data_IF_269458902252
#
_entry.id   IF_269458902252
#
_cell.length_a   1.000
_cell.length_b   1.000
_cell.length_c   1.000
_cell.angle_alpha   90.00
_cell.angle_beta   90.00
_cell.angle_gamma   90.00
#
_symmetry.space_group_name_H-M   'P 1'
#
loop_
_entity.id
_entity.type
_entity.pdbx_description
1 polymer ?
#
# COMPACT_ATOMS: atom_id res chain seq x y z
N UNK A 1 18.62 15.22 -13.83
CA UNK A 1 19.76 15.87 -12.81
C UNK A 1 20.73 15.38 -13.53
N UNK A 2 21.94 15.94 -14.32
CA UNK A 2 22.78 15.59 -15.24
C UNK A 2 23.75 14.84 -14.11
N UNK A 3 24.25 13.75 -13.99
CA UNK A 3 25.36 13.20 -13.33
C UNK A 3 26.87 13.46 -13.61
N UNK A 4 26.88 14.38 -14.34
CA UNK A 4 27.95 14.62 -14.98
C UNK A 4 28.65 15.91 -14.59
N UNK A 5 29.67 16.85 -13.95
CA UNK A 5 30.55 17.44 -13.36
C UNK A 5 30.59 18.10 -15.24
N UNK A 6 30.88 19.47 -14.78
CA UNK A 6 31.18 20.51 -16.25
C UNK A 6 32.56 19.93 -16.80
N UNK A 7 32.75 19.52 -16.35
CA UNK A 7 34.54 18.81 -16.64
C UNK A 7 34.30 17.42 -17.49
N UNK A 8 33.47 17.25 -17.51
CA UNK A 8 32.46 15.37 -18.26
C UNK A 8 32.98 14.22 -17.07
N UNK A 9 33.31 14.68 -16.06
CA UNK A 9 33.65 13.77 -15.20
C UNK A 9 32.62 13.26 -14.65
N UNK A 10 32.46 11.71 -13.91
CA UNK A 10 31.46 11.44 -13.11
C UNK A 10 30.92 12.21 -11.70
N UNK A 11 30.27 12.76 -11.46
CA UNK A 11 29.56 13.05 -9.79
C UNK A 11 29.55 12.31 -9.23
N UNK A 12 30.35 11.69 -8.69
CA UNK A 12 29.93 10.18 -7.45
C UNK A 12 29.71 10.46 -6.71
N UNK A 13 29.61 11.88 -5.97
CA UNK A 13 28.50 12.09 -4.83
C UNK A 13 27.28 12.22 -5.18
N UNK A 14 27.30 13.04 -6.37
CA UNK A 14 25.57 12.79 -7.13
C UNK A 14 25.38 11.88 -7.20
N UNK A 15 26.00 10.26 -7.83
CA UNK A 15 25.59 9.38 -8.41
C UNK A 15 24.90 8.34 -7.23
N UNK A 16 26.18 8.58 -5.90
CA UNK A 16 25.88 7.66 -4.69
C UNK A 16 24.38 8.23 -4.48
N UNK A 17 23.97 9.69 -4.57
CA UNK A 17 23.05 9.81 -3.69
C UNK A 17 21.56 10.02 -4.61
N UNK A 18 21.90 9.97 -5.82
CA UNK A 18 21.23 9.17 -6.88
C UNK A 18 20.44 7.88 -7.01
N UNK A 19 21.60 6.53 -6.45
CA UNK A 19 21.44 5.16 -6.97
C UNK A 19 21.68 4.82 -5.64
N UNK A 20 22.29 5.10 -4.35
CA UNK A 20 22.36 4.96 -2.99
C UNK A 20 21.85 3.61 -2.61
N UNK A 21 20.51 4.09 -2.62
CA UNK A 21 19.44 3.45 -2.07
C UNK A 21 19.41 2.20 -2.73
N UNK A 22 19.02 1.96 -4.31
CA UNK A 22 18.82 0.90 -4.76
C UNK A 22 20.39 0.42 -5.12
N UNK A 23 21.58 0.72 -4.62
CA UNK A 23 22.70 -0.27 -4.41
C UNK A 23 22.49 -1.27 -3.20
N UNK A 24 22.41 -0.40 -2.27
CA UNK A 24 22.10 -1.20 -0.91
C UNK A 24 20.80 -2.22 -1.19
N UNK A 25 20.01 -2.32 -1.80
CA UNK A 25 18.68 -3.21 -2.07
C UNK A 25 19.11 -4.24 -2.73
N UNK A 26 20.21 -3.77 -3.75
CA UNK A 26 20.77 -4.66 -4.76
C UNK A 26 21.61 -5.77 -4.16
N UNK A 27 22.47 -4.79 -3.13
CA UNK A 27 23.39 -6.17 -2.16
C UNK A 27 23.20 -6.87 -1.28
N UNK A 28 21.42 -6.22 -0.72
CA UNK A 28 20.81 -7.27 0.23
C UNK A 28 20.28 -8.47 -0.67
N UNK A 29 19.66 -8.23 -1.82
CA UNK A 29 19.31 -9.46 -2.99
C UNK A 29 20.89 -9.98 -3.03
N UNK A 30 21.78 -9.62 -3.52
CA UNK A 30 22.99 -10.96 -3.67
C UNK A 30 23.52 -11.27 -2.49
N UNK A 31 22.96 -10.77 -1.03
CA UNK A 31 23.43 -11.25 -0.25
C UNK A 31 22.34 -12.48 -0.09
N UNK A 32 20.86 -12.41 -0.49
CA UNK A 32 19.65 -13.19 -0.06
C UNK A 32 20.47 -14.62 -0.80
N UNK A 33 21.01 -14.55 -2.55
CA UNK A 33 21.14 -15.44 -3.60
C UNK A 33 22.06 -15.91 -3.25
N UNK A 34 23.41 -15.63 -2.40
CA UNK A 34 24.19 -16.16 -2.08
C UNK A 34 24.10 -16.96 -1.03
N UNK A 35 23.52 -16.70 -0.23
CA UNK A 35 23.39 -17.97 1.12
C UNK A 35 21.92 -18.88 0.62
N UNK A 36 21.21 -18.41 -0.41
CA UNK A 36 19.56 -19.23 -1.09
C UNK A 36 20.16 -19.67 -2.32
N UNK A 37 21.02 -19.92 -3.30
CA UNK A 37 20.63 -20.04 -4.86
C UNK A 37 19.60 -20.25 -5.20
N UNK A 38 18.71 -20.87 -4.60
CA UNK A 38 16.88 -21.60 -4.75
C UNK A 38 15.75 -20.28 -4.92
N UNK A 39 16.54 -18.91 -4.11
CA UNK A 39 15.53 -18.24 -4.49
C UNK A 39 15.31 -17.48 -5.79
N UNK A 40 16.19 -18.23 -6.24
CA UNK A 40 15.89 -17.56 -8.14
C UNK A 40 15.26 -18.69 -8.62
N UNK A 41 14.02 -19.19 -8.48
CA UNK A 41 13.01 -19.69 -8.72
C UNK A 41 11.77 -19.74 -9.34
N UNK A 42 11.34 -19.83 -10.26
CA UNK A 42 9.54 -19.70 -10.67
C UNK A 42 8.40 -19.26 -9.81
N UNK A 43 8.92 -20.18 -8.74
CA UNK A 43 7.71 -20.31 -7.91
C UNK A 43 8.09 -19.32 -6.76
N UNK A 44 9.06 -18.69 -6.56
CA UNK A 44 9.32 -17.58 -5.88
C UNK A 44 9.18 -16.53 -6.51
N UNK A 45 9.66 -16.06 -7.98
CA UNK A 45 8.83 -15.16 -8.19
C UNK A 45 7.54 -14.54 -8.55
N UNK A 46 6.91 -16.03 -8.81
CA UNK A 46 5.44 -15.61 -8.63
C UNK A 46 5.03 -15.55 -7.31
N UNK A 47 5.53 -16.06 -6.05
CA UNK A 47 5.08 -15.29 -4.97
C UNK A 47 5.41 -14.33 -4.92
N UNK A 48 6.67 -13.85 -5.09
CA UNK A 48 6.65 -12.22 -4.73
C UNK A 48 5.74 -10.90 -5.73
N UNK A 49 5.54 -11.78 -6.93
CA UNK A 49 4.55 -10.93 -8.16
C UNK A 49 3.39 -10.72 -7.00
N UNK A 50 2.37 -12.06 -7.20
CA UNK A 50 1.29 -12.58 -6.05
C UNK A 50 1.17 -11.41 -5.31
N UNK A 51 2.09 -11.42 -3.89
CA UNK A 51 2.10 -10.44 -2.54
C UNK A 51 2.18 -9.07 -3.43
N UNK A 52 2.99 -8.73 -3.62
CA UNK A 52 3.38 -7.43 -4.43
C UNK A 52 2.41 -6.78 -4.84
N UNK A 53 1.37 -7.58 -5.47
CA UNK A 53 0.09 -7.38 -5.86
C UNK A 53 -0.94 -7.21 -5.08
N UNK A 54 -0.97 -7.52 -3.89
CA UNK A 54 -2.19 -6.47 -2.96
C UNK A 54 -1.05 -5.48 -2.18
N UNK A 55 0.08 -5.75 -2.11
CA UNK A 55 0.66 -4.60 -1.53
C UNK A 55 0.69 -3.13 -2.45
N UNK A 56 0.91 -3.60 -3.65
CA UNK A 56 0.82 -2.12 -5.41
C UNK A 56 -0.27 -1.72 -4.77
N UNK A 57 -1.89 -2.05 -5.28
CA UNK A 57 -2.76 -1.40 -4.42
C UNK A 57 -3.02 -0.82 -3.30
N UNK A 58 -3.00 -1.26 -2.06
CA UNK A 58 -2.24 -0.14 -1.02
C UNK A 58 -1.82 0.81 -1.14
N UNK A 59 -0.53 0.66 -1.85
CA UNK A 59 1.01 1.33 -2.03
C UNK A 59 0.25 2.70 -3.26
N UNK A 60 -0.51 2.04 -4.29
CA UNK A 60 -1.18 3.25 -4.67
C UNK A 60 -2.30 3.97 -4.19
N UNK A 61 -3.08 3.74 -2.75
CA UNK A 61 -3.76 4.59 -2.20
C UNK A 61 -2.80 5.31 -1.50
N UNK A 62 -2.04 5.18 -0.59
CA UNK A 62 -1.13 5.77 0.05
C UNK A 62 -0.02 6.60 -1.01
N UNK A 63 0.12 6.88 -2.00
CA UNK A 63 0.79 7.87 -2.67
C UNK A 63 0.17 9.05 -3.39
N UNK A 64 -0.49 8.66 -3.45
CA UNK A 64 -1.66 10.55 -3.69
C UNK A 64 -1.70 11.59 -2.32
N UNK A 65 -1.39 10.81 -1.28
CA UNK A 65 -1.29 11.74 -0.23
C UNK A 65 -0.06 11.80 -0.14
N UNK A 66 0.90 10.96 -0.23
CA UNK A 66 2.20 11.59 -0.17
C UNK A 66 2.67 12.70 -1.01
N UNK A 67 2.15 12.72 -2.04
CA UNK A 67 1.88 13.98 -2.87
C UNK A 67 1.54 14.99 -2.80
N UNK A 68 0.48 14.83 -2.29
CA UNK A 68 -0.58 16.15 -1.31
C UNK A 68 0.47 16.77 -0.09
N UNK A 69 1.61 16.11 0.00
CA UNK A 69 2.50 16.33 0.96
C UNK A 69 1.78 15.85 2.89
N UNK A 70 1.07 14.88 2.35
CA UNK A 70 0.35 14.20 3.82
C UNK A 70 0.78 12.79 3.89
N UNK A 71 0.32 12.08 4.63
CA UNK A 71 0.24 10.52 5.28
C UNK A 71 -0.63 10.33 5.43
N UNK A 72 -0.61 9.10 5.45
CA UNK A 72 -1.66 8.26 6.46
C UNK A 72 -1.38 6.72 7.12
N UNK A 73 -1.04 6.92 8.47
CA UNK A 73 -0.90 6.23 9.43
C UNK A 73 -1.98 5.03 9.81
N UNK A 74 -3.07 5.18 9.27
CA UNK A 74 -4.20 4.67 9.59
C UNK A 74 -4.78 3.68 8.59
N UNK A 75 -3.98 3.58 7.46
CA UNK A 75 -3.95 2.59 6.23
C UNK A 75 -3.77 1.08 6.62
N UNK A 76 -3.12 0.61 7.42
CA UNK A 76 -2.86 -0.57 7.15
C UNK A 76 -3.92 -1.03 8.59
N UNK A 77 -4.53 -0.01 9.40
CA UNK A 77 -5.47 -0.52 9.95
C UNK A 77 -7.13 -0.56 9.77
N UNK A 78 -6.97 0.38 8.13
CA UNK A 78 -7.92 0.59 7.39
C UNK A 78 -8.15 -0.77 6.78
N UNK A 79 -7.07 -1.79 6.23
CA UNK A 79 -6.29 -2.65 5.28
C UNK A 79 -7.38 -4.08 6.05
N UNK A 80 -6.87 -4.02 7.90
CA UNK A 80 -7.07 -4.88 8.19
C UNK A 80 -8.77 -4.85 8.74
N UNK A 81 -9.18 -3.77 8.78
CA UNK A 81 -10.35 -3.79 9.36
C UNK A 81 -11.57 -4.34 8.06
N UNK A 82 -11.01 -4.03 6.69
CA UNK A 82 -11.76 -4.32 5.79
C UNK A 82 -11.42 -5.71 5.29
N UNK A 83 -10.15 -6.49 6.16
CA UNK A 83 -10.21 -8.08 5.68
C UNK A 83 -11.34 -8.64 6.82
N UNK A 84 -11.34 -7.96 8.33
CA UNK A 84 -12.25 -9.07 9.20
C UNK A 84 -13.46 -8.85 8.37
N UNK A 85 -14.01 -7.77 8.32
CA UNK A 85 -15.30 -7.69 7.46
C UNK A 85 -15.85 -8.47 6.42
N UNK A 86 -14.43 -8.75 5.31
CA UNK A 86 -14.76 -9.20 4.30
C UNK A 86 -14.81 -10.22 4.65
N UNK A 87 -13.91 -11.15 5.88
CA UNK A 87 -14.00 -12.61 6.45
C UNK A 87 -14.91 -13.02 7.01
N UNK A 88 -15.31 -12.28 7.73
CA UNK A 88 -17.18 -12.39 8.63
C UNK A 88 -18.62 -12.66 7.20
N UNK A 89 -18.31 -11.73 6.33
CA UNK A 89 -19.17 -11.62 5.20
C UNK A 89 -19.67 -13.09 4.41
N UNK A 90 -17.96 -13.09 4.02
CA UNK A 90 -17.60 -14.45 3.11
C UNK A 90 -17.56 -16.09 3.38
N UNK A 91 -17.82 -16.18 4.58
CA UNK A 91 -17.52 -17.30 5.76
C UNK A 91 -18.57 -18.21 4.71
N UNK A 92 -18.14 -20.20 4.62
CA UNK A 92 -18.77 -20.71 3.63
C UNK A 92 -20.23 -20.93 4.75
N UNK A 93 -21.39 -21.10 4.37
CA UNK A 93 -22.57 -21.81 4.75
C UNK A 93 -22.00 -22.94 5.76
N UNK A 94 -21.49 -23.84 4.95
CA UNK A 94 -20.74 -25.36 6.26
C UNK A 94 -19.86 -24.80 6.76
N UNK A 95 -19.58 -23.91 7.20
CA UNK A 95 -18.44 -23.75 8.54
C UNK A 95 -19.42 -23.71 9.89
N UNK A 96 -18.74 -25.11 10.47
CA UNK A 96 -18.85 -25.15 11.68
C UNK A 96 -18.77 -23.58 12.78
N UNK A 97 -17.84 -23.47 12.46
CA UNK A 97 -17.52 -21.71 13.07
C UNK A 97 -17.86 -20.59 12.24
N UNK A 98 -19.00 -20.59 11.76
CA UNK A 98 -19.25 -19.27 11.16
C UNK A 98 -19.59 -18.94 12.16
N UNK A 99 -19.11 -17.23 11.90
CA UNK A 99 -19.00 -16.20 13.31
C UNK A 99 -20.45 -15.46 12.85
N UNK A 100 -21.18 -15.11 11.65
CA UNK A 100 -22.49 -14.58 11.59
C UNK A 100 -23.50 -15.49 10.62
N UNK A 101 -24.66 -15.60 11.13
CA UNK A 101 -25.83 -16.73 10.66
C UNK A 101 -26.51 -16.15 9.69
N UNK A 102 -25.58 -15.71 8.14
CA UNK A 102 -26.39 -15.31 7.46
C UNK A 102 -25.74 -15.92 6.25
N UNK A 103 -26.51 -16.32 5.57
CA UNK A 103 -26.51 -17.17 3.85
C UNK A 103 -25.21 -16.72 3.44
N UNK A 104 -24.41 -17.51 2.22
CA UNK A 104 -23.52 -16.94 1.13
C UNK A 104 -23.86 -15.69 0.83
N UNK A 105 -23.09 -14.92 0.98
CA UNK A 105 -23.18 -13.71 -0.02
C UNK A 105 -22.45 -13.53 -1.19
N UNK A 106 -22.93 -13.25 -2.00
CA UNK A 106 -21.88 -12.71 -3.48
C UNK A 106 -20.85 -12.40 -2.84
N UNK A 107 -19.47 -12.28 -3.82
CA UNK A 107 -18.17 -11.50 -3.25
C UNK A 107 -18.17 -9.65 -3.58
N UNK A 108 -19.35 -9.39 -4.43
CA UNK A 108 -19.02 -8.12 -5.00
C UNK A 108 -19.83 -7.17 -3.64
N UNK A 109 -20.95 -8.45 -3.03
CA UNK A 109 -21.48 -7.03 -1.83
C UNK A 109 -20.32 -7.41 -0.48
N UNK A 110 -19.84 -7.86 -0.45
CA UNK A 110 -18.32 -7.69 0.81
C UNK A 110 -17.45 -6.39 0.19
N UNK A 111 -17.28 -6.57 -1.63
CA UNK A 111 -16.18 -5.42 -2.01
C UNK A 111 -17.23 -3.98 -1.76
N UNK A 112 -18.30 -4.01 -2.09
CA UNK A 112 -19.31 -2.76 -1.86
C UNK A 112 -19.23 -2.38 -0.35
N UNK A 113 -19.56 -3.31 0.66
CA UNK A 113 -19.50 -2.68 1.86
C UNK A 113 -18.09 -2.40 2.69
N UNK A 114 -17.54 -2.95 2.45
CA UNK A 114 -15.74 -2.76 2.53
C UNK A 114 -15.51 -0.94 1.76
N UNK A 115 -15.62 -1.14 0.47
CA UNK A 115 -15.21 -0.01 -0.06
C UNK A 115 -15.89 1.11 0.14
N UNK A 116 -17.26 1.43 0.77
CA UNK A 116 -18.16 2.17 1.39
C UNK A 116 -17.29 2.77 2.68
N UNK A 117 -16.66 1.42 3.88
CA UNK A 117 -17.03 1.58 5.05
C UNK A 117 -15.04 2.31 4.75
N UNK A 118 -14.54 1.93 3.81
CA UNK A 118 -12.89 2.55 3.65
C UNK A 118 -13.06 4.00 3.16
N UNK A 119 -13.68 4.70 2.52
CA UNK A 119 -14.63 5.67 1.73
C UNK A 119 -14.48 6.66 2.89
N UNK A 120 -15.69 6.12 3.77
CA UNK A 120 -16.48 6.86 4.95
C UNK A 120 -14.72 7.44 5.50
N UNK A 121 -13.85 6.41 6.33
CA UNK A 121 -13.11 6.67 6.90
C UNK A 121 -11.88 7.59 6.54
N UNK A 122 -11.58 7.13 5.36
CA UNK A 122 -10.81 8.18 4.54
C UNK A 122 -11.38 9.58 4.07
N UNK A 123 -12.80 9.66 4.08
CA UNK A 123 -13.51 10.79 4.08
C UNK A 123 -13.29 11.70 5.20
N UNK A 124 -13.36 11.16 6.32
CA UNK A 124 -13.22 11.96 8.13
C UNK A 124 -11.74 11.87 7.62
N UNK A 125 -10.95 11.30 7.91
CA UNK A 125 -9.43 11.79 7.71
C UNK A 125 -9.13 13.07 6.53
N UNK A 126 -9.50 13.21 5.25
CA UNK A 126 -9.80 14.07 4.46
C UNK A 126 -10.50 15.23 5.02
N UNK A 127 -11.43 15.54 5.81
CA UNK A 127 -12.12 16.38 6.33
C UNK A 127 -11.66 16.88 7.34
N UNK A 128 -10.89 16.15 8.63
CA UNK A 128 -10.03 16.90 9.69
C UNK A 128 -9.02 17.23 8.99
N UNK A 129 -8.30 16.79 8.17
CA UNK A 129 -6.80 17.68 7.46
C UNK A 129 -7.31 18.85 6.91
N UNK A 130 -8.31 18.50 5.90
CA UNK A 130 -8.57 19.79 4.99
C UNK A 130 -9.71 20.77 5.48
N UNK A 131 -10.42 20.82 6.43
CA UNK A 131 -11.61 21.54 7.14
C UNK A 131 -10.69 22.56 8.39
N UNK A 132 -10.10 21.37 9.29
CA UNK A 132 -9.91 21.99 11.13
C UNK A 132 -8.59 22.23 10.77
N UNK A 133 -7.76 21.85 9.38
CA UNK A 133 -6.26 22.05 9.22
C UNK A 133 -5.41 20.93 10.77
N UNK A 134 -6.10 20.33 10.77
CA UNK A 134 -5.11 19.32 11.42
C UNK A 134 -3.61 18.78 10.91
N UNK A 135 -2.71 18.64 11.33
CA UNK A 135 -1.66 18.00 10.54
C UNK A 135 -1.95 16.55 9.83
N UNK A 136 -1.53 15.74 8.93
CA UNK A 136 -2.10 14.84 8.40
C UNK A 136 -1.82 13.54 9.50
N UNK A 137 -0.19 13.48 9.60
CA UNK A 137 0.30 12.81 10.48
C UNK A 137 -0.19 12.50 11.85
N UNK A 138 -0.95 13.97 12.36
CA UNK A 138 -1.63 13.53 14.04
C UNK A 138 -3.17 12.80 14.05
N UNK A 139 -3.48 13.50 12.25
CA UNK A 139 -4.90 12.92 12.64
C UNK A 139 -5.41 11.88 12.08
N UNK A 140 -4.09 11.04 11.41
CA UNK A 140 -4.09 9.95 11.04
C UNK A 140 -3.51 8.77 11.68
N UNK A 141 -2.87 9.55 12.66
CA UNK A 141 -2.59 8.81 13.86
C UNK A 141 -3.90 8.23 15.30
N UNK A 142 -4.28 9.43 14.92
CA UNK A 142 -5.78 9.35 15.86
C UNK A 142 -6.43 8.16 15.14
N UNK A 143 -6.49 8.77 13.70
CA UNK A 143 -7.37 7.54 13.05
C UNK A 143 -7.23 6.01 13.00
N UNK A 144 -5.90 5.54 13.29
CA UNK A 144 -5.42 4.40 13.09
C UNK A 144 -5.66 4.07 14.61
N UNK A 145 -5.85 4.76 15.70
CA UNK A 145 -6.07 4.03 17.35
C UNK A 145 -7.27 3.80 16.86
N UNK A 146 -8.49 4.75 16.48
CA UNK A 146 -9.92 4.48 16.41
C UNK A 146 -10.00 3.64 15.71
N UNK A 147 -9.15 2.77 14.56
CA UNK A 147 -9.71 1.94 13.59
C UNK A 147 -9.49 0.66 14.00
N UNK A 148 -8.49 0.50 15.07
CA UNK A 148 -7.58 -0.85 15.33
C UNK A 148 -8.30 -0.98 16.64
N UNK A 149 -9.47 -0.24 17.33
CA UNK A 149 -10.14 -0.18 18.38
C UNK A 149 -11.39 -0.51 17.75
N UNK A 150 -11.82 0.17 16.87
CA UNK A 150 -12.89 -0.42 16.28
C UNK A 150 -13.18 -1.70 15.51
N UNK A 151 -11.95 -2.55 15.06
CA UNK A 151 -11.87 -3.42 14.61
C UNK A 151 -11.36 -4.88 15.70
N UNK A 152 -10.84 -4.07 16.70
CA UNK A 152 -10.58 -5.35 17.73
C UNK A 152 -12.04 -5.30 18.34
N UNK A 153 -13.09 -4.42 18.81
CA UNK A 153 -14.46 -4.64 18.96
C UNK A 153 -15.42 -5.56 18.04
N UNK A 154 -15.11 -5.25 17.06
CA UNK A 154 -15.91 -6.02 16.31
C UNK A 154 -15.70 -7.44 16.31
N UNK A 155 -13.88 -7.54 15.60
CA UNK A 155 -13.38 -8.95 16.02
C UNK A 155 -13.91 -9.61 17.45
N UNK A 156 -13.56 -9.12 18.25
CA UNK A 156 -13.89 -10.28 19.30
C UNK A 156 -15.52 -10.33 19.44
N UNK A 157 -16.06 -9.61 19.35
CA UNK A 157 -17.79 -9.76 19.42
C UNK A 157 -18.31 -10.70 18.52
N UNK A 158 -17.48 -10.70 17.48
CA UNK A 158 -17.77 -12.09 16.31
C UNK A 158 -16.57 -13.01 16.07
N UNK A 159 -15.34 -12.92 16.52
CA UNK A 159 -14.55 -14.09 16.20
C UNK A 159 -14.03 -14.64 17.28
N UNK A 160 -14.86 -15.15 18.71
CA UNK A 160 -14.30 -15.56 19.80
C UNK A 160 -12.76 -15.82 19.82
N UNK A 161 -11.79 -14.53 19.44
CA UNK A 161 -10.39 -14.57 19.77
C UNK A 161 -9.81 -16.14 18.76
N UNK A 162 -10.23 -16.36 18.02
CA UNK A 162 -9.93 -17.31 16.85
C UNK A 162 -9.98 -16.48 15.35
N UNK A 163 -8.80 -17.06 14.24
CA UNK A 163 -8.27 -16.39 13.19
C UNK A 163 -9.95 -16.51 12.35
N UNK A 164 -11.09 -16.21 11.99
CA UNK A 164 -11.60 -16.06 11.32
C UNK A 164 -11.56 -16.26 9.73
N UNK A 165 -11.88 -17.69 9.39
CA UNK A 165 -11.19 -18.91 8.15
C UNK A 165 -12.27 -19.28 7.44
N UNK A 166 -12.02 -20.68 6.81
CA UNK A 166 -13.46 -21.23 6.48
C UNK A 166 -14.32 -20.42 5.05
N UNK A 167 -13.79 -19.75 4.25
CA UNK A 167 -14.49 -18.78 3.23
C UNK A 167 -15.16 -19.73 2.23
N UNK A 168 -16.22 -18.99 1.57
CA UNK A 168 -16.96 -19.67 0.42
C UNK A 168 -15.91 -19.95 -0.92
N UNK A 169 -16.25 -20.99 -1.37
CA UNK A 169 -15.25 -21.18 -2.48
C UNK A 169 -15.32 -20.03 -4.23
N UNK A 170 -16.46 -19.20 -3.48
CA UNK A 170 -16.75 -18.30 -4.55
C UNK A 170 -15.18 -17.22 -3.95
N UNK A 171 -15.55 -16.32 -2.85
CA UNK A 171 -14.63 -15.71 -2.10
C UNK A 171 -12.92 -16.25 -2.51
N UNK A 172 -12.71 -18.02 -2.37
CA UNK A 172 -10.95 -18.55 -2.43
C UNK A 172 -10.61 -18.56 -3.71
N UNK A 173 -11.39 -18.38 -4.52
CA UNK A 173 -10.94 -18.74 -6.27
C UNK A 173 -11.44 -17.13 -6.53
N UNK A 174 -12.21 -16.13 -5.75
CA UNK A 174 -11.76 -14.82 -6.54
C UNK A 174 -10.18 -14.37 -5.82
N UNK A 175 -9.84 -14.73 -5.04
CA UNK A 175 -8.30 -14.27 -4.24
C UNK A 175 -7.30 -15.23 -4.63
N UNK A 176 -7.96 -16.71 -4.51
CA UNK A 176 -6.81 -17.38 -4.55
C UNK A 176 -6.84 -17.67 -6.33
N UNK A 177 -7.68 -17.67 -6.67
CA UNK A 177 -7.93 -17.86 -8.45
C UNK A 177 -6.61 -17.83 -9.32
N UNK A 178 -6.71 -18.74 -10.82
CA UNK A 178 -5.46 -18.72 -11.23
C UNK A 178 -6.27 -18.93 -12.64
N UNK A 179 -4.85 -18.07 -13.74
CA UNK A 179 -5.21 -17.85 -15.28
C UNK A 179 -4.44 -19.20 -15.78
N UNK A 180 -4.46 -19.97 -16.39
CA UNK A 180 -3.59 -20.83 -17.27
C UNK A 180 -3.51 -22.07 -15.97
N UNK A 181 -2.32 -22.96 -16.64
CA UNK A 181 -1.73 -24.34 -15.57
C UNK A 181 -0.44 -24.41 -15.63
N UNK A 182 -0.01 -24.83 -14.22
CA UNK A 182 1.73 -24.83 -14.06
C UNK A 182 2.45 -24.18 -13.91
N UNK A 183 3.50 -23.87 -14.53
CA UNK A 183 4.62 -23.31 -14.28
C UNK A 183 3.69 -21.54 -14.73
N UNK A 184 2.99 -21.46 -15.94
CA UNK A 184 2.62 -20.10 -16.52
C UNK A 184 1.26 -19.27 -16.07
N UNK A 185 0.71 -19.80 -14.93
CA UNK A 185 -0.88 -19.66 -14.13
C UNK A 185 -0.53 -18.17 -13.63
N UNK A 186 -1.31 -17.33 -14.35
CA UNK A 186 -1.19 -16.20 -13.89
C UNK A 186 -2.63 -15.76 -12.23
N UNK A 187 -2.00 -15.69 -11.87
CA UNK A 187 -2.71 -15.10 -9.66
C UNK A 187 -3.96 -14.31 -10.62
N UNK A 188 -5.14 -14.42 -10.31
CA UNK A 188 -6.31 -13.49 -10.45
C UNK A 188 -5.52 -11.76 -9.44
N UNK A 189 -5.04 -11.91 -8.26
CA UNK A 189 -4.33 -11.02 -7.62
C UNK A 189 -3.41 -9.96 -8.56
N UNK A 190 -2.89 -10.38 -9.57
CA UNK A 190 -2.35 -9.42 -10.62
C UNK A 190 -2.79 -8.74 -11.55
N UNK A 191 -4.23 -9.63 -11.78
CA UNK A 191 -5.06 -8.66 -12.55
C UNK A 191 -5.55 -7.58 -11.77
N UNK A 192 -6.06 -8.15 -10.78
CA UNK A 192 -6.26 -6.72 -9.60
C UNK A 192 -5.37 -5.72 -9.67
N UNK A 193 -4.38 -5.84 -9.25
CA UNK A 193 -3.50 -5.08 -9.28
C UNK A 193 -3.15 -4.06 -10.57
N UNK A 194 -3.27 -5.48 -11.45
CA UNK A 194 -2.96 -4.40 -13.02
C UNK A 194 -4.50 -3.27 -13.14
N UNK A 195 -5.21 -3.76 -12.85
CA UNK A 195 -6.64 -2.89 -12.93
C UNK A 195 -6.81 -1.56 -12.33
N UNK A 196 -6.58 -1.77 -10.97
CA UNK A 196 -6.16 -0.90 -9.95
C UNK A 196 -5.04 0.48 -10.40
N UNK A 197 -4.06 -0.07 -11.04
CA UNK A 197 -2.89 0.79 -11.30
C UNK A 197 -3.48 1.59 -13.07
N UNK A 198 -4.06 0.59 -13.80
CA UNK A 198 -4.56 1.38 -14.81
C UNK A 198 -5.37 2.60 -14.55
N UNK A 199 -6.44 2.38 -13.25
CA UNK A 199 -7.47 3.36 -13.08
C UNK A 199 -6.36 4.21 -12.37
N UNK A 200 -5.56 3.79 -11.47
CA UNK A 200 -5.17 5.44 -10.40
C UNK A 200 -4.10 5.89 -12.13
N UNK A 201 -3.35 5.54 -12.70
CA UNK A 201 -3.04 5.82 -14.03
C UNK A 201 -4.00 6.53 -14.41
N UNK A 202 -5.21 6.30 -15.46
CA UNK A 202 -5.92 6.93 -15.47
C UNK A 202 -6.55 8.30 -14.61
N UNK A 203 -6.37 8.32 -13.70
CA UNK A 203 -6.93 9.10 -12.39
C UNK A 203 -5.87 10.86 -12.38
N UNK A 204 -4.22 10.18 -12.19
CA UNK A 204 -3.53 10.88 -12.11
C UNK A 204 -2.98 11.73 -13.03
N UNK A 205 -3.33 11.24 -14.15
CA UNK A 205 -2.74 11.38 -15.72
C UNK A 205 -3.59 12.53 -16.67
N UNK A 206 -5.10 11.79 -16.34
CA UNK A 206 -5.90 12.26 -17.44
C UNK A 206 -7.51 12.71 -17.63
N UNK A 207 -6.91 12.86 -15.62
CA UNK A 207 -7.98 13.65 -15.34
C UNK A 207 -8.09 14.86 -14.82
N UNK A 208 -8.92 15.83 -14.34
CA UNK A 208 -8.58 17.28 -13.72
C UNK A 208 -8.27 17.33 -12.19
N UNK A 209 -9.11 16.28 -11.63
CA UNK A 209 -8.72 15.82 -9.97
C UNK A 209 -7.45 15.57 -10.24
N UNK A 210 -6.93 14.83 -10.55
CA UNK A 210 -5.20 13.99 -10.84
C UNK A 210 -4.62 15.12 -10.85
N UNK A 211 -4.65 16.73 -11.96
CA UNK A 211 -3.87 17.14 -12.05
C UNK A 211 -4.17 17.94 -10.77
N UNK A 212 -5.33 18.15 -10.20
CA UNK A 212 -5.49 19.04 -9.08
C UNK A 212 -4.42 18.46 -7.74
N UNK A 213 -4.34 17.20 -7.75
CA UNK A 213 -4.02 16.45 -6.75
C UNK A 213 -2.21 16.69 -6.94
N UNK A 214 -1.56 16.81 -7.92
CA UNK A 214 -0.36 17.31 -8.12
C UNK A 214 -0.04 19.00 -7.60
N UNK A 215 -0.93 19.77 -8.17
CA UNK A 215 -0.70 21.36 -8.38
C UNK A 215 -1.45 21.17 -7.30
N UNK A 216 -2.34 20.87 -5.59
CA UNK A 216 -2.08 21.30 -4.58
C UNK A 216 -0.63 20.49 -3.65
N UNK A 217 -0.23 19.34 -3.95
CA UNK A 217 0.69 18.90 -3.40
C UNK A 217 2.46 20.03 -3.68
N UNK A 218 2.34 20.66 -5.24
CA UNK A 218 3.47 21.47 -5.35
C UNK A 218 3.57 22.42 -4.14
N UNK A 219 1.78 23.50 -4.47
CA UNK A 219 2.03 24.96 -3.45
C UNK A 219 0.23 24.83 -3.52
N UNK A 220 -0.35 24.41 -2.48
CA UNK A 220 -1.92 24.83 -2.13
C UNK A 220 -2.43 25.81 -2.68
N UNK A 221 -1.23 26.89 -2.21
CA UNK A 221 -1.88 28.91 -2.16
C UNK A 221 -1.69 28.87 -3.36
N UNK A 222 -0.77 28.63 -4.22
CA UNK A 222 -1.13 29.12 -5.63
C UNK A 222 -2.28 27.98 -6.44
N UNK A 223 -2.31 26.77 -6.26
CA UNK A 223 -3.54 26.11 -6.61
C UNK A 223 -4.80 26.65 -5.98
N UNK A 224 -5.20 27.16 -4.69
CA UNK A 224 -6.03 27.80 -4.82
C UNK A 224 -6.54 28.99 -5.37
N UNK A 225 -5.34 29.93 -5.59
CA UNK A 225 -4.99 31.11 -6.29
C UNK A 225 -5.62 31.29 -7.88
N UNK A 226 -5.30 29.70 -8.22
CA UNK A 226 -5.53 29.05 -9.61
C UNK A 226 -6.94 28.68 -9.83
N UNK A 227 -7.78 28.46 -8.37
CA UNK A 227 -9.36 28.00 -8.78
C UNK A 227 -9.36 26.88 -8.03
N UNK A 228 -8.38 25.90 -7.96
CA UNK A 228 -8.51 24.59 -7.41
C UNK A 228 -9.09 24.60 -5.75
N UNK A 229 -9.43 23.98 -6.22
CA UNK A 229 -10.47 23.48 -4.51
C UNK A 229 -9.93 22.71 -3.58
N UNK A 230 -8.87 23.24 -3.03
CA UNK A 230 -8.04 22.85 -2.12
C UNK A 230 -8.77 21.25 -0.89
N UNK A 231 -9.66 21.80 -0.34
CA UNK A 231 -10.34 20.89 0.70
C UNK A 231 -11.18 19.92 -0.43
N UNK A 232 -11.74 20.13 -1.43
CA UNK A 232 -12.41 19.11 -2.24
C UNK A 232 -11.17 17.64 -2.66
N UNK A 233 -9.95 18.07 -3.01
CA UNK A 233 -9.01 17.74 -3.65
C UNK A 233 -8.37 17.24 -2.33
N UNK A 234 -8.57 17.50 -1.41
CA UNK A 234 -7.71 16.14 0.04
C UNK A 234 -8.63 15.67 0.05
N UNK A 235 -9.93 15.99 0.38
CA UNK A 235 -10.99 14.67 0.87
C UNK A 235 -10.99 13.58 -0.33
N UNK A 236 -11.38 14.40 -1.65
CA UNK A 236 -11.29 13.34 -2.42
C UNK A 236 -10.32 12.25 -2.65
N UNK A 237 -8.84 12.68 -2.44
CA UNK A 237 -7.76 11.65 -2.01
C UNK A 237 -7.69 11.09 -1.14
N UNK A 238 -7.86 11.21 -0.25
CA UNK A 238 -8.25 10.42 1.32
C UNK A 238 -9.27 9.61 1.16
N UNK A 239 -10.27 9.48 0.63
CA UNK A 239 -11.57 9.07 0.19
C UNK A 239 -11.23 7.72 -0.75
N UNK A 240 -10.42 8.28 -1.55
CA UNK A 240 -10.04 7.27 -2.44
C UNK A 240 -9.05 6.33 -2.28
N UNK A 241 -8.55 6.87 -0.94
CA UNK A 241 -7.03 6.27 -0.32
C UNK A 241 -7.95 5.07 0.59
N UNK A 242 -9.15 5.28 1.35
CA UNK A 242 -9.74 4.33 1.46
C UNK A 242 -10.21 3.01 1.15
N UNK A 243 -10.68 3.34 -0.08
CA UNK A 243 -10.85 2.66 -1.09
C UNK A 243 -10.09 1.73 -1.61
N UNK A 244 -8.65 2.25 -2.18
CA UNK A 244 -7.78 1.01 -2.30
C UNK A 244 -7.26 0.17 -1.23
N UNK A 245 -7.23 1.18 0.33
CA UNK A 245 -6.96 0.49 1.54
C UNK A 245 -8.43 -0.83 1.79
N UNK A 246 -9.31 -0.45 1.06
CA UNK A 246 -10.01 -1.60 1.67
C UNK A 246 -10.11 -2.63 1.00
N UNK A 247 -10.19 -2.43 -0.85
CA UNK A 247 -9.55 -3.53 -1.72
C UNK A 247 -8.80 -4.33 -1.56
N UNK A 248 -7.94 -3.43 -1.06
CA UNK A 248 -6.65 -4.04 -1.02
C UNK A 248 -6.76 -5.32 0.55
N UNK A 249 -7.56 -5.08 1.74
CA UNK A 249 -7.72 -5.59 2.89
C UNK A 249 -8.92 -6.17 2.71
N UNK A 250 -9.61 -7.14 1.57
CA UNK A 250 -10.30 -7.77 1.25
C UNK A 250 -9.50 -8.78 0.29
N UNK A 251 -8.97 -8.71 -0.42
CA UNK A 251 -7.97 -9.34 -1.42
C UNK A 251 -6.79 -9.95 -0.29
N UNK A 252 -6.43 -9.29 0.76
CA UNK A 252 -4.97 -9.94 1.39
C UNK A 252 -5.80 -10.97 2.40
N UNK A 253 -6.81 -10.65 2.76
CA UNK A 253 -7.70 -12.22 3.66
C UNK A 253 -7.99 -12.98 2.58
N UNK A 254 -8.40 -12.70 1.44
CA UNK A 254 -8.56 -13.92 0.60
C UNK A 254 -7.50 -14.57 0.30
N UNK A 255 -6.05 -13.79 0.26
CA UNK A 255 -5.38 -14.58 -0.42
C UNK A 255 -4.39 -15.30 1.03
N UNK A 256 -4.82 -14.71 2.42
CA UNK A 256 -4.39 -15.46 2.87
C UNK A 256 -5.09 -16.51 4.12
N UNK A 257 -6.53 -16.82 3.45
CA UNK A 257 -7.44 -17.47 3.87
C UNK A 257 -8.02 -17.55 5.32
N UNK A 258 -7.40 -16.30 6.01
CA UNK A 258 -7.91 -15.94 7.12
C UNK A 258 -7.95 -14.21 7.74
N UNK A 259 -8.28 -14.02 8.67
CA UNK A 259 -8.42 -12.61 9.19
C UNK A 259 -8.38 -12.59 10.74
N UNK A 260 -7.54 -11.71 10.93
CA UNK A 260 -7.37 -11.23 12.80
C UNK A 260 -7.50 -9.86 12.59
N UNK A 261 -7.78 -9.53 13.67
CA UNK A 261 -7.56 -7.77 13.81
C UNK A 261 -5.89 -7.11 13.82
N UNK A 262 -5.25 -8.11 13.63
CA UNK A 262 -3.89 -7.78 13.61
C UNK A 262 -3.55 -7.56 11.90
N UNK A 263 -4.16 -7.72 11.00
CA UNK A 263 -4.10 -7.97 9.84
C UNK A 263 -3.70 -6.78 9.34
N UNK A 264 -2.58 -6.37 8.59
CA UNK A 264 -2.25 -5.03 8.14
C UNK A 264 -1.75 -4.09 9.12
N UNK A 265 -1.43 -4.94 10.10
CA UNK A 265 -0.32 -3.97 10.86
C UNK A 265 0.99 -4.09 10.06
N UNK A 266 1.66 -2.36 10.40
CA UNK A 266 2.81 -2.22 9.65
C UNK A 266 2.74 -1.94 7.89
N UNK A 267 1.61 -1.90 7.12
CA UNK A 267 0.99 -1.80 5.97
C UNK A 267 1.39 -0.44 5.61
N UNK A 268 1.08 0.59 6.35
CA UNK A 268 1.15 1.70 6.17
C UNK A 268 3.01 1.91 5.59
N UNK A 269 3.69 1.50 6.77
CA UNK A 269 5.21 1.67 6.59
C UNK A 269 5.96 0.89 5.20
N UNK A 270 5.73 -0.27 4.86
CA UNK A 270 5.96 -0.85 3.58
C UNK A 270 4.91 -0.06 2.63
N UNK A 271 3.99 0.48 2.59
CA UNK A 271 3.70 1.46 1.65
C UNK A 271 4.29 2.36 1.40
N UNK A 272 4.38 3.26 2.72
CA UNK A 272 5.03 4.43 1.94
C UNK A 272 6.62 4.05 1.80
N UNK A 273 7.12 3.14 2.55
CA UNK A 273 9.41 3.04 1.89
C UNK A 273 8.87 2.74 0.58
N UNK A 274 7.65 1.67 0.07
CA UNK A 274 7.68 1.68 -1.54
C UNK A 274 7.55 2.73 -2.26
N UNK A 275 6.28 3.90 -1.56
CA UNK A 275 6.19 4.97 -2.55
C UNK A 275 7.58 5.89 -2.32
N UNK A 276 8.73 5.73 -1.50
CA UNK A 276 9.34 6.79 -1.16
C UNK A 276 10.56 6.03 -2.33
N UNK A 277 10.98 4.57 -2.36
CA UNK A 277 11.71 4.18 -3.30
C UNK A 277 11.24 4.01 -4.51
N UNK A 278 9.92 4.57 -4.81
CA UNK A 278 9.26 4.77 -6.61
C UNK A 278 9.31 5.78 -6.62
N UNK A 279 9.91 6.93 -5.67
CA UNK A 279 9.77 7.78 -6.84
C UNK A 279 9.12 9.07 -5.79
N UNK A 280 7.85 8.69 -5.45
CA UNK A 280 7.29 9.58 -5.20
C UNK A 280 8.10 10.67 -3.54
N UNK A 281 7.79 12.17 -3.89
CA UNK A 281 8.36 12.63 -2.61
C UNK A 281 7.39 13.48 -1.87
N UNK A 282 8.04 13.32 -0.41
CA UNK A 282 7.17 13.95 0.19
C UNK A 282 7.02 15.30 0.68
N UNK A 283 8.28 16.06 -0.09
CA UNK A 283 8.08 17.58 -0.46
C UNK A 283 6.75 17.71 -1.63
N UNK A 284 5.51 16.62 -2.15
CA UNK A 284 5.01 17.05 -2.81
C UNK A 284 4.88 17.48 -4.01
N UNK A 285 3.86 17.53 -5.08
CA UNK A 285 3.93 17.43 -6.71
C UNK A 285 4.83 16.82 -7.22
N UNK A 286 5.52 15.40 -6.73
CA UNK A 286 5.88 14.43 -7.70
C UNK A 286 5.62 13.40 -7.27
N UNK A 287 5.54 12.45 -8.29
CA UNK A 287 5.33 10.92 -8.47
C UNK A 287 5.10 10.20 -10.10
N UNK A 288 5.13 9.16 -9.70
CA UNK A 288 4.68 8.48 -11.22
C UNK A 288 4.27 7.04 -10.41
N UNK A 289 3.06 6.64 -11.46
CA UNK A 289 2.49 5.29 -11.04
C UNK A 289 3.72 4.23 -11.29
N UNK A 290 4.48 4.16 -12.41
CA UNK A 290 5.17 3.01 -12.66
C UNK A 290 6.32 2.79 -11.50
N UNK A 291 6.81 3.99 -10.97
CA UNK A 291 7.27 4.39 -9.83
C UNK A 291 7.15 3.13 -8.53
N UNK A 292 5.79 3.97 -8.31
CA UNK A 292 4.96 3.30 -7.04
C UNK A 292 5.23 1.59 -7.67
N UNK A 293 4.96 1.27 -8.47
CA UNK A 293 4.85 -0.41 -8.98
C UNK A 293 6.56 -0.87 -8.73
N UNK A 294 7.09 -0.11 -9.19
CA UNK A 294 8.65 -0.64 -9.04
C UNK A 294 9.11 -0.94 -7.35
N UNK A 295 8.80 0.67 -6.79
CA UNK A 295 9.30 0.30 -5.41
C UNK A 295 8.50 -0.99 -4.53
N UNK A 296 7.14 -1.28 -4.64
CA UNK A 296 6.35 -1.81 -4.06
C UNK A 296 7.52 -3.66 -4.37
N UNK A 297 7.67 -3.42 -5.81
CA UNK A 297 8.28 -5.06 -6.21
C UNK A 297 9.63 -5.01 -5.42
N UNK A 298 10.47 -3.92 -5.58
CA UNK A 298 11.85 -4.01 -5.14
C UNK A 298 12.06 -4.27 -3.10
N UNK A 299 10.54 -3.83 -2.63
CA UNK A 299 10.42 -4.10 -1.27
C UNK A 299 9.86 -5.55 -0.91
N UNK A 300 9.38 -6.01 -1.98
CA UNK A 300 8.75 -6.97 -1.50
C UNK A 300 9.62 -8.22 -1.87
N UNK A 301 10.69 -8.24 -2.95
CA UNK A 301 12.19 -8.95 -3.10
C UNK A 301 12.37 -9.15 -1.81
N UNK A 302 12.86 -7.86 -1.09
CA UNK A 302 14.04 -7.75 -0.30
C UNK A 302 12.78 -8.33 1.13
N UNK A 303 11.29 -8.29 1.13
CA UNK A 303 11.06 -8.52 2.79
C UNK A 303 10.85 -10.09 2.12
N UNK A 304 10.53 -10.69 1.08
CA UNK A 304 10.22 -12.07 0.74
C UNK A 304 11.60 -12.88 0.68
N UNK A 305 12.98 -12.17 0.53
CA UNK A 305 14.25 -12.44 0.53
C UNK A 305 14.32 -12.82 2.06
N UNK A 306 14.38 -11.85 2.97
CA UNK A 306 14.60 -11.88 4.13
C UNK A 306 13.88 -13.18 4.80
N UNK A 307 12.67 -13.73 4.38
CA UNK A 307 12.00 -14.07 4.91
C UNK A 307 12.41 -15.86 4.69
N UNK A 308 12.71 -15.78 3.47
CA UNK A 308 13.22 -17.14 2.71
C UNK A 308 14.38 -17.55 3.12
N UNK A 309 15.15 -16.42 3.59
CA UNK A 309 16.59 -17.03 4.25
C UNK A 309 16.51 -16.99 5.72
N UNK A 310 15.60 -17.10 6.43
CA UNK A 310 15.10 -17.63 8.13
C UNK A 310 15.27 -16.20 8.76
N UNK A 311 16.06 -14.90 8.17
CA UNK A 311 15.75 -13.74 8.88
C UNK A 311 14.48 -13.21 10.26
N UNK A 312 14.38 -13.54 11.20
CA UNK A 312 13.35 -13.40 11.68
C UNK A 312 13.15 -12.42 11.84
N UNK A 313 11.30 -11.91 12.47
CA UNK A 313 10.51 -10.48 11.81
C UNK A 313 11.03 -9.67 12.58
N UNK A 314 11.84 -9.75 13.62
CA UNK A 314 12.67 -8.54 14.35
C UNK A 314 13.36 -7.92 13.66
N UNK A 315 14.17 -8.68 13.16
CA UNK A 315 15.47 -7.82 12.47
C UNK A 315 14.82 -7.15 11.00
N UNK A 316 13.59 -8.21 10.73
CA UNK A 316 13.20 -7.46 9.28
C UNK A 316 12.37 -6.02 9.59
N UNK A 317 11.66 -6.06 10.62
CA UNK A 317 11.50 -4.70 11.38
C UNK A 317 12.76 -3.30 11.47
N UNK A 318 13.81 -3.99 11.88
CA UNK A 318 14.88 -3.41 12.07
C UNK A 318 15.19 -2.54 10.50
N UNK A 319 15.59 -3.34 9.75
CA UNK A 319 15.82 -3.34 8.41
C UNK A 319 14.94 -1.85 7.44
N UNK A 320 13.52 -2.36 7.46
CA UNK A 320 12.79 -1.95 6.95
C UNK A 320 12.67 0.05 7.98
N UNK A 321 13.08 -0.16 8.98
CA UNK A 321 12.88 1.20 9.54
C UNK A 321 14.13 1.96 8.82
N UNK A 322 15.10 1.25 9.05
CA UNK A 322 16.18 1.90 8.18
C UNK A 322 16.10 1.88 6.86
N UNK A 323 15.76 1.41 5.98
CA UNK A 323 15.09 1.55 5.17
C UNK A 323 14.43 2.99 4.64
N UNK A 324 13.28 2.76 5.11
CA UNK A 324 12.52 4.12 5.09
C UNK A 324 13.09 5.92 5.95
N UNK A 325 14.01 5.08 7.13
CA UNK A 325 14.88 6.54 7.37
C UNK A 325 16.13 6.99 5.99
N UNK A 326 16.71 6.27 5.47
CA UNK A 326 17.33 6.09 4.18
C UNK A 326 16.54 6.78 2.79
N UNK A 327 15.33 6.29 3.01
CA UNK A 327 14.43 6.67 1.74
C UNK A 327 14.14 8.28 1.83
N UNK A 328 13.68 7.89 2.98
CA UNK A 328 13.31 9.66 3.70
C UNK A 328 14.51 10.79 3.17
N UNK A 329 15.60 10.34 3.75
CA UNK A 329 17.03 11.11 3.90
C UNK A 329 17.16 11.61 2.70
N UNK A 330 17.58 10.68 1.50
CA UNK A 330 17.97 10.50 0.37
C UNK A 330 16.78 11.67 -0.70
N UNK A 331 15.38 11.39 -0.23
CA UNK A 331 14.11 12.49 -0.52
C UNK A 331 14.63 13.60 -0.11
N UNK A 332 15.02 13.93 1.21
CA UNK A 332 14.77 15.64 1.49
C UNK A 332 16.03 16.17 1.31
N UNK A 333 17.37 15.16 1.06
CA UNK A 333 19.03 15.75 -0.01
C UNK A 333 18.48 16.36 -0.90
N UNK A 334 17.72 15.72 -1.56
CA UNK A 334 16.81 15.53 -3.37
C UNK A 334 16.43 17.29 -3.57
N UNK A 335 15.62 17.30 -2.68
CA UNK A 335 14.94 18.20 -2.98
C UNK A 335 14.83 20.00 -2.26
N UNK A 336 15.51 19.34 -0.97
CA UNK A 336 15.63 20.84 -0.17
C UNK A 336 16.95 21.67 -0.60
N UNK A 337 17.60 20.83 -1.68
CA UNK A 337 18.80 22.22 -2.63
C UNK A 337 17.29 22.57 -3.93
N UNK A 338 16.43 22.54 -4.33
CA UNK A 338 15.56 23.58 -4.98
C UNK A 338 14.68 24.59 -4.12
N UNK A 339 14.10 24.74 -3.28
CA UNK A 339 14.15 25.60 -2.68
C UNK A 339 15.57 27.07 -2.31
#
# INVERSE_FOLDING_TARGET
MNIRKKDGSIDFKKLLIQSGLYLVLFLMLVLIVAKEPSFLSIRNFKNIITQSSVRAIIALGVAGLIVTQGTDLSAGRQVGLAAVISATLLQASTNVNKVLDIGELPVIVAILVVTVVGMIIGSINGLIVAKLNVHPFIATLGMMTIVYGMNSLYYDSVGKASPISGFSKAYSNFAQGTIGSGSFSISYLIIYAAIATVIMWILWNKTKFGKNVFAVGGNPEAAKVSGVNVTRTLVGIYALSGIYYAFGGLLEAGRIGSATNNLGNMYEMDAIAACVIGGVSFYGGVGKISGIITGVIILQVINYGLTYVGVSPYWQYIIKGIIIVAAVAFDSIKYAKKK
#
